data_IF_053715008333
#
_entry.id   IF_053715008333
#
_cell.length_a   1.000
_cell.length_b   1.000
_cell.length_c   1.000
_cell.angle_alpha   90.00
_cell.angle_beta   90.00
_cell.angle_gamma   90.00
#
_symmetry.space_group_name_H-M   'P 1'
#
loop_
_entity.id
_entity.type
_entity.pdbx_description
1 polymer ?
#
# COMPACT_ATOMS: atom_id res chain seq x y z
N UNK A 1 19.69 2.78 15.41
CA UNK A 1 18.87 3.89 14.94
C UNK A 1 17.95 3.55 13.86
N UNK A 2 16.72 4.20 13.96
CA UNK A 2 15.37 4.06 13.15
C UNK A 2 15.47 5.00 12.19
N UNK A 3 15.29 4.46 11.10
CA UNK A 3 15.00 5.44 9.52
C UNK A 3 14.22 5.96 9.92
N UNK A 4 13.34 6.24 10.71
CA UNK A 4 12.91 7.98 11.12
C UNK A 4 14.10 8.88 12.06
N UNK A 5 15.22 8.44 12.87
CA UNK A 5 15.68 8.84 12.90
C UNK A 5 16.84 9.13 12.31
N UNK A 6 16.98 8.85 11.51
CA UNK A 6 17.88 9.31 10.18
C UNK A 6 17.24 10.22 9.41
N UNK A 7 16.07 10.00 8.79
CA UNK A 7 15.45 10.56 7.83
C UNK A 7 15.19 12.33 9.24
N UNK A 8 14.95 12.40 10.62
CA UNK A 8 14.46 13.30 11.34
C UNK A 8 15.83 14.11 11.25
N UNK A 9 17.33 13.55 10.96
CA UNK A 9 18.62 14.26 11.13
C UNK A 9 18.94 14.83 9.59
N UNK A 10 19.06 14.37 8.50
CA UNK A 10 19.01 14.76 7.65
C UNK A 10 18.39 15.82 6.95
N UNK A 11 16.94 15.85 7.64
CA UNK A 11 16.05 17.50 7.42
C UNK A 11 16.69 18.16 7.98
N UNK A 12 17.22 18.28 9.13
CA UNK A 12 17.42 19.72 10.11
C UNK A 12 18.98 20.31 9.49
N UNK A 13 19.59 19.26 8.57
CA UNK A 13 20.92 19.48 7.54
C UNK A 13 20.23 19.86 6.16
N UNK A 14 19.11 20.09 5.84
CA UNK A 14 18.34 20.43 4.28
C UNK A 14 18.10 22.26 4.57
N UNK A 15 18.45 22.97 3.32
CA UNK A 15 18.44 24.37 3.25
C UNK A 15 16.59 24.37 3.10
N UNK A 16 16.56 25.67 3.74
CA UNK A 16 15.00 25.61 3.73
C UNK A 16 14.40 25.91 2.72
N UNK A 17 15.11 26.26 1.20
CA UNK A 17 14.61 26.72 -0.21
C UNK A 17 14.23 24.95 -0.80
N UNK A 18 14.84 23.76 0.10
CA UNK A 18 14.84 22.53 -0.30
C UNK A 18 13.53 22.09 0.65
N UNK A 19 13.57 22.73 1.64
CA UNK A 19 12.67 21.80 2.22
C UNK A 19 10.68 21.46 1.87
N UNK A 20 10.72 21.89 0.93
CA UNK A 20 9.32 21.77 -0.04
C UNK A 20 9.38 20.72 -0.51
N UNK A 21 10.32 20.28 -1.07
CA UNK A 21 11.14 19.40 -2.10
C UNK A 21 10.49 18.07 -1.08
N UNK A 22 11.48 18.32 0.17
CA UNK A 22 10.95 17.09 0.73
C UNK A 22 9.78 17.13 1.50
N UNK A 23 9.36 17.85 1.81
CA UNK A 23 7.51 17.75 2.36
C UNK A 23 6.94 17.03 0.95
N UNK A 24 7.00 17.51 -0.21
CA UNK A 24 6.14 17.16 -1.58
C UNK A 24 6.18 15.44 -1.60
N UNK A 25 7.66 15.29 -1.33
CA UNK A 25 7.86 13.62 -2.01
C UNK A 25 7.78 13.03 -0.71
N UNK A 26 7.29 13.37 0.80
CA UNK A 26 6.96 12.49 1.74
C UNK A 26 5.15 12.54 1.56
N UNK A 27 4.48 13.92 1.37
CA UNK A 27 3.47 13.30 0.79
C UNK A 27 3.07 12.11 -0.34
N UNK A 28 3.86 12.79 -1.82
CA UNK A 28 3.86 12.07 -2.68
C UNK A 28 3.79 10.26 -2.00
N UNK A 29 4.71 9.96 -1.10
CA UNK A 29 5.08 8.70 -0.69
C UNK A 29 3.45 7.93 0.40
N UNK A 30 3.38 9.19 0.63
CA UNK A 30 2.03 9.12 1.06
C UNK A 30 0.75 8.65 0.70
N UNK A 31 0.93 9.13 -0.70
CA UNK A 31 -0.68 9.20 -1.63
C UNK A 31 -0.37 7.94 -2.50
N UNK A 32 1.10 7.07 -2.93
CA UNK A 32 1.64 6.08 -3.25
C UNK A 32 0.66 5.30 -2.47
N UNK A 33 1.27 4.87 -1.57
CA UNK A 33 1.10 3.41 -0.34
C UNK A 33 -0.80 3.55 -0.41
N UNK A 34 -1.42 4.92 -0.17
CA UNK A 34 -2.86 5.08 -0.33
C UNK A 34 -3.12 3.67 -1.38
N UNK A 35 -2.67 3.98 -2.65
CA UNK A 35 -2.69 3.99 -3.92
C UNK A 35 -2.92 2.53 -4.17
N UNK A 36 -1.33 2.23 -4.32
CA UNK A 36 -0.95 0.81 -4.21
C UNK A 36 -2.15 -0.27 -3.27
N UNK A 37 -2.39 0.27 -1.96
CA UNK A 37 -3.01 -0.70 -1.28
C UNK A 37 -4.68 -0.80 -2.17
N UNK A 38 -5.53 0.55 -2.75
CA UNK A 38 -6.35 -0.07 -3.17
C UNK A 38 -6.66 -0.43 -4.62
N UNK A 39 -5.27 -0.51 -5.53
CA UNK A 39 -4.91 -1.19 -6.51
C UNK A 39 -4.78 -2.67 -6.18
N UNK A 40 -3.92 -2.99 -5.39
CA UNK A 40 -4.16 -4.53 -4.31
C UNK A 40 -5.66 -4.88 -4.10
N UNK A 41 -6.49 -4.20 -3.95
CA UNK A 41 -7.73 -4.65 -3.18
C UNK A 41 -8.27 -4.89 -4.44
N UNK A 42 -8.66 -3.82 -5.79
CA UNK A 42 -9.61 -4.05 -6.69
C UNK A 42 -8.60 -5.11 -7.54
N UNK A 43 -7.32 -5.67 -7.67
CA UNK A 43 -6.78 -6.64 -8.58
C UNK A 43 -7.10 -8.12 -7.61
N UNK A 44 -7.22 -8.16 -6.59
CA UNK A 44 -7.49 -8.89 -5.67
C UNK A 44 -9.42 -9.61 -5.78
N UNK A 45 -10.20 -8.63 -6.24
CA UNK A 45 -11.55 -9.05 -6.75
C UNK A 45 -11.77 -9.42 -7.97
N UNK A 46 -10.68 -9.33 -8.89
CA UNK A 46 -11.34 -10.14 -10.45
C UNK A 46 -10.86 -11.51 -10.11
N UNK A 47 -9.46 -11.41 -9.18
CA UNK A 47 -9.24 -13.23 -9.27
C UNK A 47 -10.03 -13.97 -8.59
N UNK A 48 -10.24 -13.66 -7.23
CA UNK A 48 -11.59 -14.07 -6.09
C UNK A 48 -12.93 -14.73 -6.73
N UNK A 49 -13.29 -13.50 -7.67
CA UNK A 49 -14.77 -13.80 -8.28
C UNK A 49 -14.68 -15.00 -9.51
N UNK A 50 -13.19 -15.10 -9.71
CA UNK A 50 -13.47 -15.91 -10.80
C UNK A 50 -13.58 -17.84 -10.35
N UNK A 51 -12.54 -18.17 -9.24
CA UNK A 51 -12.65 -19.55 -8.70
C UNK A 51 -13.83 -19.92 -7.64
N UNK A 52 -14.19 -18.57 -7.41
CA UNK A 52 -15.35 -18.91 -5.95
C UNK A 52 -17.09 -19.53 -6.71
N UNK A 53 -17.03 -19.56 -8.11
CA UNK A 53 -18.92 -19.61 -8.91
C UNK A 53 -18.63 -21.03 -9.55
N UNK A 54 -17.30 -22.04 -9.37
CA UNK A 54 -17.65 -23.37 -9.83
C UNK A 54 -18.48 -23.98 -8.80
N UNK A 55 -19.61 -24.59 -9.26
CA UNK A 55 -21.15 -25.34 -8.27
C UNK A 55 -20.48 -26.20 -8.26
N UNK A 56 -19.05 -26.81 -8.43
CA UNK A 56 -18.61 -28.16 -7.83
C UNK A 56 -18.07 -28.32 -6.27
N UNK A 57 -17.85 -26.93 -5.60
CA UNK A 57 -17.43 -26.82 -4.39
C UNK A 57 -18.45 -26.86 -3.15
N UNK A 58 -20.12 -26.53 -3.71
CA UNK A 58 -21.10 -26.77 -2.94
C UNK A 58 -21.01 -28.37 -2.24
N UNK A 59 -20.81 -29.38 -2.89
CA UNK A 59 -20.72 -30.71 -2.29
C UNK A 59 -20.03 -31.44 -1.35
N UNK A 60 -18.75 -30.55 -1.10
CA UNK A 60 -17.23 -31.00 -0.28
C UNK A 60 -17.78 -30.04 1.44
N UNK A 61 -18.73 -28.88 1.05
CA UNK A 61 -19.14 -28.45 2.45
C UNK A 61 -20.27 -28.55 3.20
N UNK A 62 -20.92 -29.88 2.21
CA UNK A 62 -22.08 -30.57 3.22
C UNK A 62 -21.66 -31.66 4.48
N UNK A 63 -20.29 -32.24 4.30
CA UNK A 63 -20.27 -33.18 5.38
C UNK A 63 -18.63 -32.55 6.45
N UNK A 64 -18.80 -31.30 6.65
CA UNK A 64 -18.06 -30.68 7.59
C UNK A 64 -18.36 -30.44 8.71
#
# INVERSE_FOLDING_TARGET
MTYREIILKEIEEVPADKLEEVIDFIRYLKIKTLKEKRDVTIASESSLKKDWLSPEEDEVWKDL
#
